data_IF_154274891573
#
_entry.id   IF_154274891573
#
_cell.length_a   1.000
_cell.length_b   1.000
_cell.length_c   1.000
_cell.angle_alpha   90.00
_cell.angle_beta   90.00
_cell.angle_gamma   90.00
#
_symmetry.space_group_name_H-M   'P 1'
#
loop_
_entity.id
_entity.type
_entity.pdbx_description
1 polymer ?
#
# COMPACT_ATOMS: atom_id res chain seq x y z
N UNK A 1 3.77 11.69 -33.04
CA UNK A 1 4.41 10.84 -31.88
C UNK A 1 3.69 9.93 -31.37
N UNK A 2 3.63 8.60 -31.49
CA UNK A 2 2.63 7.75 -30.48
C UNK A 2 2.06 8.03 -29.40
N UNK A 3 1.23 8.20 -28.94
CA UNK A 3 0.27 8.02 -27.47
C UNK A 3 0.92 7.44 -26.52
N UNK A 4 1.26 8.08 -26.06
CA UNK A 4 1.25 7.61 -24.29
C UNK A 4 0.66 6.67 -23.60
N UNK A 5 1.35 5.30 -23.43
CA UNK A 5 0.49 4.64 -23.10
C UNK A 5 -0.10 4.66 -21.99
N UNK A 6 -1.27 4.31 -21.81
CA UNK A 6 -2.05 4.54 -20.61
C UNK A 6 -1.38 3.87 -19.22
N UNK A 7 -1.12 4.88 -18.04
CA UNK A 7 -0.28 3.66 -17.22
C UNK A 7 -1.40 2.85 -16.54
N UNK A 8 -1.26 1.84 -16.24
CA UNK A 8 -2.28 1.06 -15.41
C UNK A 8 -1.84 1.53 -14.68
N UNK A 9 -3.11 1.41 -13.80
CA UNK A 9 -3.12 1.81 -12.60
C UNK A 9 -3.18 0.98 -11.26
N UNK A 10 -3.12 -0.32 -12.34
CA UNK A 10 -2.25 -1.40 -11.16
C UNK A 10 -0.99 -1.55 -12.25
N UNK A 11 0.28 -2.34 -11.42
CA UNK A 11 1.42 -2.30 -12.23
C UNK A 11 1.22 -4.16 -12.77
N UNK A 12 2.13 -4.48 -13.65
CA UNK A 12 2.53 -6.24 -13.65
C UNK A 12 3.11 -6.87 -12.39
N UNK A 13 2.68 -7.30 -11.46
CA UNK A 13 3.32 -7.58 -10.16
C UNK A 13 5.18 -8.12 -10.53
N UNK A 14 6.08 -7.97 -9.43
CA UNK A 14 7.15 -8.45 -9.21
C UNK A 14 7.03 -10.08 -9.24
N UNK A 15 6.26 -10.98 -8.83
CA UNK A 15 6.65 -11.87 -7.63
C UNK A 15 7.00 -13.08 -8.99
N UNK A 16 6.97 -14.49 -9.16
CA UNK A 16 6.93 -15.52 -9.78
C UNK A 16 5.61 -16.49 -9.42
N UNK A 17 4.60 -16.24 -10.06
CA UNK A 17 3.65 -16.98 -10.04
C UNK A 17 4.00 -18.31 -9.48
N UNK A 18 3.43 -18.34 -8.03
CA UNK A 18 3.56 -19.66 -7.20
C UNK A 18 2.72 -19.92 -6.21
N UNK A 19 2.76 -21.59 -5.75
CA UNK A 19 1.32 -21.76 -4.76
C UNK A 19 1.35 -21.05 -3.43
N UNK A 20 2.07 -20.36 -2.92
CA UNK A 20 2.13 -19.69 -1.85
C UNK A 20 1.57 -18.11 -2.15
N UNK A 21 1.84 -17.64 -3.11
CA UNK A 21 1.29 -16.77 -3.80
C UNK A 21 -0.36 -16.74 -3.93
N UNK A 22 -0.25 -17.79 -4.59
CA UNK A 22 -2.19 -18.33 -4.71
C UNK A 22 -2.58 -18.49 -3.22
N UNK A 23 -2.38 -19.20 -2.81
CA UNK A 23 -2.38 -19.17 -1.18
C UNK A 23 -2.80 -18.10 -0.53
N UNK A 24 -2.20 -17.13 -0.58
CA UNK A 24 -2.03 -15.41 0.15
C UNK A 24 -3.54 -14.87 -0.69
N UNK A 25 -3.57 -14.90 -2.27
CA UNK A 25 -4.96 -14.06 -2.48
C UNK A 25 -5.97 -14.44 -2.35
N UNK A 26 -5.92 -16.24 -2.55
CA UNK A 26 -7.02 -16.61 -2.21
C UNK A 26 -7.79 -16.30 -1.49
N UNK A 27 -6.70 -16.51 -0.22
CA UNK A 27 -7.24 -16.25 1.31
C UNK A 27 -7.50 -14.42 1.56
N UNK A 28 -6.92 -13.66 0.70
CA UNK A 28 -7.58 -12.40 0.80
C UNK A 28 -8.53 -11.95 -0.07
N UNK A 29 -9.08 -12.55 -1.10
CA UNK A 29 -10.25 -12.79 -1.67
C UNK A 29 -11.48 -13.43 -1.00
N UNK A 30 -11.01 -14.66 -0.06
CA UNK A 30 -12.27 -15.19 0.80
C UNK A 30 -12.77 -13.81 1.82
N UNK A 31 -11.63 -13.30 2.14
CA UNK A 31 -11.68 -12.50 3.04
C UNK A 31 -12.52 -11.35 2.61
N UNK A 32 -12.28 -10.51 1.64
CA UNK A 32 -12.92 -9.85 1.06
C UNK A 32 -14.23 -10.02 0.86
N UNK A 33 -15.03 -11.29 0.48
CA UNK A 33 -16.18 -11.66 0.27
C UNK A 33 -16.91 -11.11 1.79
N UNK A 34 -16.75 -11.80 2.80
CA UNK A 34 -16.62 -11.60 4.11
C UNK A 34 -17.22 -9.98 4.32
N UNK A 35 -15.93 -9.40 4.32
CA UNK A 35 -16.07 -7.71 4.65
C UNK A 35 -17.27 -6.97 4.21
N UNK A 36 -17.00 -7.22 2.66
CA UNK A 36 -18.15 -7.00 1.47
C UNK A 36 -19.39 -7.00 2.47
N UNK A 37 -20.10 -8.44 2.06
CA UNK A 37 -21.05 -9.03 2.55
C UNK A 37 -21.34 -8.06 4.06
N UNK A 38 -20.35 -8.14 4.82
CA UNK A 38 -20.86 -7.35 6.85
C UNK A 38 -20.89 -5.68 5.74
N UNK A 39 -20.76 -5.35 5.12
CA UNK A 39 -20.86 -3.69 4.82
C UNK A 39 -22.32 -3.39 4.38
N UNK A 40 -22.91 -4.37 3.48
CA UNK A 40 -24.33 -4.40 2.75
C UNK A 40 -25.42 -4.18 3.85
N UNK A 41 -26.65 -3.64 3.09
CA UNK A 41 -27.93 -3.35 4.21
C UNK A 41 -28.66 -4.70 3.80
N UNK A 42 -29.62 -4.93 4.96
CA UNK A 42 -29.95 -6.63 4.85
C UNK A 42 -31.38 -6.08 4.12
N UNK A 43 -31.78 -5.11 2.98
CA UNK A 43 -32.26 -5.37 2.26
C UNK A 43 -31.52 -5.64 1.01
N UNK A 44 -30.17 -5.59 0.28
CA UNK A 44 -29.65 -6.18 -0.59
C UNK A 44 -29.33 -7.80 -0.24
N UNK A 45 -30.09 -8.42 -0.61
CA UNK A 45 -30.49 -9.95 -0.24
C UNK A 45 -29.66 -10.77 -1.42
N UNK A 46 -29.74 -10.27 -2.68
CA UNK A 46 -29.48 -10.87 -3.72
C UNK A 46 -27.38 -10.90 -3.92
N UNK A 47 -27.14 -9.39 -3.33
CA UNK A 47 -25.95 -9.28 -3.24
C UNK A 47 -25.05 -9.63 -1.52
N UNK A 48 -25.71 -9.64 -0.92
CA UNK A 48 -25.86 -10.64 0.21
C UNK A 48 -24.90 -12.11 -0.03
N UNK A 49 -25.99 -12.42 -1.08
CA UNK A 49 -25.56 -13.92 -1.49
C UNK A 49 -25.29 -14.37 -2.33
N UNK A 50 -24.58 -13.56 -3.20
CA UNK A 50 -23.72 -13.65 -4.24
C UNK A 50 -22.30 -13.36 -3.15
N UNK A 51 -22.47 -12.09 -2.62
CA UNK A 51 -21.07 -12.19 -1.85
C UNK A 51 -20.87 -13.43 -0.82
N UNK A 52 -21.92 -14.28 -0.02
CA UNK A 52 -21.56 -15.19 0.16
C UNK A 52 -21.10 -16.81 -0.99
N UNK A 53 -21.29 -16.63 -1.73
CA UNK A 53 -20.93 -17.54 -2.92
C UNK A 53 -19.71 -17.13 -2.60
N UNK A 54 -19.17 -16.37 -3.47
CA UNK A 54 -17.75 -15.95 -3.18
C UNK A 54 -16.91 -16.21 -2.21
N UNK A 55 -17.24 -16.27 -0.99
CA UNK A 55 -16.62 -16.55 0.06
C UNK A 55 -16.27 -18.01 0.19
N UNK A 56 -17.60 -19.02 -0.49
CA UNK A 56 -17.41 -20.45 -0.47
C UNK A 56 -16.61 -20.74 -1.55
N UNK A 57 -16.50 -20.33 -2.56
CA UNK A 57 -16.12 -20.40 -3.76
C UNK A 57 -14.46 -20.46 -3.68
N UNK A 58 -14.14 -19.10 -2.83
CA UNK A 58 -12.96 -18.91 -2.58
C UNK A 58 -12.39 -20.26 -1.55
N UNK A 59 -13.18 -20.66 -0.68
CA UNK A 59 -12.90 -21.56 0.61
C UNK A 59 -12.25 -22.66 0.16
N UNK A 60 -13.58 -23.07 -1.64
CA UNK A 60 -13.13 -24.25 -2.56
C UNK A 60 -11.94 -24.01 -2.91
N UNK A 61 -11.45 -23.21 -3.76
CA UNK A 61 -10.08 -23.23 -4.17
C UNK A 61 -9.18 -23.10 -3.22
N UNK A 62 -8.87 -22.25 -1.69
CA UNK A 62 -7.90 -22.22 -0.82
C UNK A 62 -7.86 -23.69 -0.55
N UNK A 63 -9.04 -24.76 -0.34
CA UNK A 63 -9.23 -25.95 0.24
C UNK A 63 -8.36 -26.96 -0.91
N UNK A 64 -8.37 -26.57 -2.19
CA UNK A 64 -7.71 -27.27 -3.03
C UNK A 64 -6.39 -27.12 -2.86
N UNK A 65 -5.60 -25.49 -3.17
CA UNK A 65 -4.25 -25.42 -2.75
C UNK A 65 -3.51 -25.58 -1.59
N UNK A 66 -4.57 -25.93 -0.58
CA UNK A 66 -3.91 -26.86 0.65
C UNK A 66 -3.20 -28.17 0.50
N UNK A 67 -4.03 -28.70 -0.79
CA UNK A 67 -3.91 -30.60 -0.71
C UNK A 67 -3.38 -30.37 -2.44
N UNK A 68 -2.61 -29.55 -2.81
CA UNK A 68 -1.81 -29.60 -3.91
C UNK A 68 -0.79 -30.57 -3.95
N UNK A 69 -0.05 -31.34 -5.28
CA UNK A 69 0.47 -32.27 -5.55
C UNK A 69 1.42 -32.23 -6.75
N UNK A 70 0.90 -31.45 -7.83
CA UNK A 70 1.25 -31.94 -8.97
C UNK A 70 1.15 -30.71 -9.32
N UNK A 71 2.09 -30.70 -10.32
CA UNK A 71 2.45 -29.18 -11.50
C UNK A 71 0.67 -28.97 -12.27
N UNK A 72 0.28 -30.14 -12.72
CA UNK A 72 -0.99 -30.50 -13.65
C UNK A 72 -1.97 -29.62 -12.95
N UNK A 73 -2.31 -30.04 -11.37
CA UNK A 73 -3.08 -29.48 -10.67
C UNK A 73 -2.75 -28.42 -10.17
N UNK A 74 -1.59 -27.41 -10.18
CA UNK A 74 -1.53 -26.15 -9.68
C UNK A 74 -1.89 -24.73 -11.26
N UNK A 75 -2.01 -25.66 -12.64
CA UNK A 75 -2.16 -24.73 -13.78
C UNK A 75 -4.19 -25.25 -13.80
N UNK A 76 -4.21 -26.25 -13.50
CA UNK A 76 -5.85 -26.51 -13.64
C UNK A 76 -6.09 -25.66 -12.04
N UNK A 77 -5.84 -25.17 -11.14
CA UNK A 77 -6.07 -24.45 -10.01
C UNK A 77 -6.09 -22.55 -10.30
N UNK A 78 -5.08 -22.63 -11.14
CA UNK A 78 -4.70 -21.24 -11.81
C UNK A 78 -5.96 -21.01 -12.84
N UNK A 79 -6.72 -21.46 -13.32
CA UNK A 79 -7.48 -21.42 -14.26
C UNK A 79 -8.89 -21.28 -13.65
N UNK A 80 -8.97 -21.89 -12.84
CA UNK A 80 -10.27 -21.54 -11.94
C UNK A 80 -10.01 -20.56 -11.49
N UNK A 81 -9.47 -20.69 -10.68
CA UNK A 81 -8.88 -18.99 -9.55
C UNK A 81 -9.42 -17.96 -10.45
N UNK A 82 -8.30 -17.70 -12.10
CA UNK A 82 -8.16 -16.64 -12.69
C UNK A 82 -9.61 -16.51 -13.10
N UNK A 83 -10.84 -17.72 -13.36
CA UNK A 83 -11.69 -17.06 -13.71
C UNK A 83 -12.82 -16.28 -12.68
N UNK A 84 -12.97 -17.12 -11.42
CA UNK A 84 -13.85 -16.72 -9.80
C UNK A 84 -12.85 -15.08 -9.81
N UNK A 85 -11.91 -15.37 -9.63
CA UNK A 85 -11.35 -13.70 -9.30
C UNK A 85 -11.88 -12.33 -10.76
N UNK A 86 -11.99 -12.55 -12.09
CA UNK A 86 -12.49 -12.28 -13.16
C UNK A 86 -14.05 -11.89 -12.46
N UNK A 87 -14.84 -12.94 -12.57
CA UNK A 87 -16.04 -12.56 -11.80
C UNK A 87 -16.10 -11.43 -10.37
N UNK A 88 -15.61 -11.70 -9.61
CA UNK A 88 -15.34 -11.10 -8.28
C UNK A 88 -14.93 -9.80 -8.54
N UNK A 89 -13.90 -9.57 -8.71
CA UNK A 89 -13.23 -8.27 -9.08
C UNK A 89 -14.92 -7.24 -10.00
N UNK A 90 -15.77 -8.07 -10.74
CA UNK A 90 -16.65 -7.49 -11.86
C UNK A 90 -17.81 -7.20 -10.63
N UNK A 91 -18.36 -7.92 -10.27
CA UNK A 91 -19.07 -7.85 -8.46
C UNK A 91 -18.67 -6.46 -8.15
N UNK A 92 -17.33 -6.68 -7.26
CA UNK A 92 -16.52 -5.04 -6.70
C UNK A 92 -17.15 -3.98 -7.39
N UNK A 93 -16.69 -4.28 -8.79
CA UNK A 93 -17.11 -2.62 -9.42
C UNK A 93 -18.13 -2.41 -9.45
N UNK A 94 -19.44 -3.40 -9.72
CA UNK A 94 -20.72 -3.02 -9.62
C UNK A 94 -21.02 -2.59 -8.79
N UNK A 95 -20.66 -3.10 -7.47
CA UNK A 95 -20.77 -2.10 -5.60
C UNK A 95 -20.41 -1.09 -6.11
N UNK A 96 -19.13 -0.78 -6.42
CA UNK A 96 -18.44 1.03 -6.54
C UNK A 96 -19.77 1.33 -7.50
N UNK A 97 -20.04 1.46 -8.55
CA UNK A 97 -20.76 1.96 -9.28
C UNK A 97 -21.91 2.47 -8.59
N UNK A 98 -22.93 1.26 -7.78
CA UNK A 98 -24.11 1.45 -7.49
C UNK A 98 -23.53 2.44 -6.09
N UNK A 99 -22.53 2.22 -5.26
CA UNK A 99 -22.78 3.08 -4.15
C UNK A 99 -22.34 4.91 -4.56
N UNK A 100 -21.37 5.24 -6.18
CA UNK A 100 -21.33 6.04 -6.28
C UNK A 100 -22.30 6.87 -7.25
N UNK A 101 -23.65 6.27 -7.54
CA UNK A 101 -24.67 6.37 -7.84
C UNK A 101 -25.94 6.74 -6.43
N UNK A 102 -25.23 6.37 -5.39
CA UNK A 102 -26.20 6.13 -4.11
C UNK A 102 -27.35 5.21 -4.54
N UNK A 103 -27.04 4.21 -5.12
CA UNK A 103 -28.22 3.32 -5.19
C UNK A 103 -27.59 2.18 -4.26
N UNK A 104 -26.65 1.96 -3.55
CA UNK A 104 -26.43 0.30 -2.90
C UNK A 104 -26.53 0.71 -1.11
N UNK A 105 -26.66 2.18 -0.66
CA UNK A 105 -26.18 2.22 0.40
C UNK A 105 -25.30 1.68 1.74
N UNK A 106 -25.61 1.40 2.85
CA UNK A 106 -24.15 0.40 3.20
C UNK A 106 -23.44 0.92 4.00
N UNK A 107 -22.59 0.11 4.55
CA UNK A 107 -20.90 1.53 5.37
C UNK A 107 -19.83 0.20 4.39
N UNK A 108 -20.16 -0.21 3.43
CA UNK A 108 -18.61 -0.05 2.25
C UNK A 108 -18.77 0.64 1.69
N UNK A 109 -17.44 1.63 2.02
CA UNK A 109 -16.88 2.75 1.70
C UNK A 109 -16.53 2.54 0.36
N UNK A 110 -16.63 3.96 -0.17
CA UNK A 110 -16.81 3.72 -2.27
C UNK A 110 -15.06 3.72 -2.79
N UNK A 111 -14.52 3.87 -1.48
CA UNK A 111 -12.52 3.69 -1.56
C UNK A 111 -12.31 2.44 -0.62
N UNK A 112 -13.01 1.75 0.03
CA UNK A 112 -12.59 0.40 0.26
C UNK A 112 -12.96 -0.76 -0.97
N UNK A 113 -14.17 -0.60 -1.46
CA UNK A 113 -14.42 -1.08 -2.96
C UNK A 113 -13.46 -1.03 -4.05
N UNK A 114 -13.09 0.63 -4.33
CA UNK A 114 -11.93 0.56 -5.47
C UNK A 114 -10.97 -0.08 -4.67
N UNK A 115 -10.39 -0.22 -3.57
CA UNK A 115 -8.96 -0.65 -3.17
C UNK A 115 -9.09 -2.18 -3.19
N UNK A 116 -10.42 -2.56 -2.75
CA UNK A 116 -10.63 -4.28 -2.92
C UNK A 116 -10.55 -4.55 -4.34
N UNK A 117 -11.19 -4.12 -5.28
CA UNK A 117 -10.88 -4.54 -6.75
C UNK A 117 -9.52 -3.85 -7.17
N UNK A 118 -8.96 -2.99 -6.96
CA UNK A 118 -7.66 -2.92 -7.31
C UNK A 118 -6.47 -4.09 -6.76
N UNK A 119 -6.96 -5.12 -5.70
CA UNK A 119 -5.67 -6.12 -5.53
C UNK A 119 -6.70 -7.35 -6.12
N UNK A 120 -7.73 -7.58 -6.68
CA UNK A 120 -8.54 -8.20 -7.72
C UNK A 120 -7.76 -7.81 -8.93
N UNK A 121 -7.88 -6.54 -9.32
CA UNK A 121 -6.96 -6.88 -10.48
C UNK A 121 -5.45 -7.28 -10.51
N UNK A 122 -4.90 -6.69 -9.88
CA UNK A 122 -3.36 -7.01 -9.39
C UNK A 122 -3.16 -8.90 -9.37
N UNK A 123 -4.19 -9.48 -8.46
CA UNK A 123 -4.01 -11.05 -8.13
C UNK A 123 -3.92 -11.49 -9.87
N UNK A 124 -4.93 -11.02 -10.43
CA UNK A 124 -5.17 -11.11 -11.81
C UNK A 124 -4.16 -11.23 -12.69
N UNK A 125 -3.58 -10.04 -13.26
CA UNK A 125 -2.20 -10.04 -13.52
C UNK A 125 -1.04 -11.04 -13.24
N UNK A 126 -0.83 -11.26 -11.99
CA UNK A 126 -0.30 -12.21 -11.12
C UNK A 126 -0.57 -13.82 -11.82
N UNK A 127 -1.90 -14.23 -11.76
CA UNK A 127 -2.47 -15.19 -12.44
C UNK A 127 -1.88 -15.71 -14.07
N UNK A 128 -2.29 -14.25 -14.72
CA UNK A 128 -1.89 -14.31 -16.18
C UNK A 128 -0.45 -14.65 -16.70
N UNK A 129 0.39 -14.92 -15.16
CA UNK A 129 1.79 -14.76 -15.90
C UNK A 129 1.93 -16.76 -16.55
N UNK A 130 1.15 -17.54 -15.85
CA UNK A 130 1.00 -19.10 -16.35
C UNK A 130 1.02 -19.27 -18.01
N UNK A 131 0.52 -18.03 -18.61
CA UNK A 131 0.58 -17.95 -20.30
C UNK A 131 1.95 -17.05 -20.58
N UNK A 132 2.47 -16.33 -20.15
CA UNK A 132 3.25 -15.13 -20.43
C UNK A 132 4.28 -15.73 -19.44
N UNK A 133 5.42 -16.77 -19.20
CA UNK A 133 6.92 -16.92 -18.79
C UNK A 133 7.65 -15.80 -18.86
N UNK A 134 7.49 -14.69 -18.66
CA UNK A 134 8.43 -13.49 -18.46
C UNK A 134 8.01 -12.29 -18.28
N UNK A 135 8.15 -11.37 -17.13
CA UNK A 135 7.50 -10.35 -16.50
C UNK A 135 8.62 -9.48 -17.10
N UNK A 136 8.88 -8.74 -18.05
CA UNK A 136 9.65 -7.85 -18.76
C UNK A 136 9.88 -6.62 -17.74
N UNK A 137 11.16 -6.96 -16.65
CA UNK A 137 11.80 -6.11 -15.87
C UNK A 137 12.54 -4.86 -16.30
N UNK A 138 11.68 -3.58 -17.29
CA UNK A 138 12.37 -2.48 -16.83
C UNK A 138 12.28 -1.55 -15.74
N UNK A 139 13.74 -0.69 -15.49
CA UNK A 139 13.59 0.01 -14.01
C UNK A 139 12.63 0.63 -13.40
N UNK A 140 11.58 1.28 -14.15
CA UNK A 140 10.36 1.21 -13.81
C UNK A 140 9.43 0.24 -13.37
N UNK A 141 9.87 -0.76 -13.34
CA UNK A 141 8.61 -1.75 -12.95
C UNK A 141 8.52 -2.20 -11.76
N UNK A 142 10.07 -1.57 -10.54
CA UNK A 142 9.79 -1.58 -9.26
C UNK A 142 9.32 -0.54 -8.72
N UNK A 143 9.08 0.95 -9.42
CA UNK A 143 9.21 2.53 -9.23
C UNK A 143 6.95 1.87 -8.85
N UNK A 144 7.11 1.04 -10.13
CA UNK A 144 5.38 1.00 -10.34
C UNK A 144 4.98 -0.10 -8.77
N UNK A 145 5.86 -0.96 -8.66
CA UNK A 145 5.05 -1.96 -7.65
C UNK A 145 4.91 -1.50 -6.18
N UNK A 146 6.05 -0.32 -5.95
CA UNK A 146 6.35 0.30 -4.95
C UNK A 146 5.34 1.35 -4.68
N UNK A 147 5.06 1.87 -5.87
CA UNK A 147 3.57 2.54 -5.92
C UNK A 147 2.26 2.18 -5.40
N UNK A 148 2.19 0.77 -6.17
CA UNK A 148 1.37 0.13 -5.80
C UNK A 148 0.84 -0.21 -4.43
N UNK A 149 1.71 -0.95 -3.55
CA UNK A 149 1.91 -0.72 -2.47
C UNK A 149 1.58 0.12 -1.09
N UNK A 150 2.08 1.25 -1.49
CA UNK A 150 2.16 2.65 -0.95
C UNK A 150 0.60 3.10 -0.81
N UNK A 151 0.14 2.96 -1.91
CA UNK A 151 -1.27 3.57 -2.00
C UNK A 151 -1.83 2.44 -1.47
N UNK A 152 -1.99 0.71 -1.38
CA UNK A 152 -2.56 0.04 -0.66
C UNK A 152 -2.43 0.20 1.06
N UNK A 153 -1.59 0.95 1.25
CA UNK A 153 -1.08 0.85 2.93
C UNK A 153 -1.57 2.46 2.92
N UNK A 154 -1.62 3.43 2.32
CA UNK A 154 -2.33 4.72 2.67
C UNK A 154 -3.63 4.66 3.08
N UNK A 155 -4.56 3.92 1.99
CA UNK A 155 -5.42 3.50 1.84
C UNK A 155 -5.88 2.76 3.57
N UNK A 156 -5.06 2.02 3.77
CA UNK A 156 -5.22 1.23 5.27
C UNK A 156 -5.53 2.11 6.20
N UNK A 157 -4.38 3.06 6.22
CA UNK A 157 -4.36 4.15 7.45
C UNK A 157 -5.45 4.58 7.47
N UNK A 158 -5.99 5.30 6.38
CA UNK A 158 -7.22 6.08 6.32
C UNK A 158 -8.47 5.04 6.74
N UNK A 159 -8.78 3.60 6.18
CA UNK A 159 -9.48 2.72 6.41
C UNK A 159 -10.09 2.42 8.21
N UNK A 160 -8.08 2.25 9.12
CA UNK A 160 -8.44 2.15 10.25
C UNK A 160 -8.73 3.39 11.21
N UNK A 161 -8.13 4.84 10.26
CA UNK A 161 -8.78 6.00 11.30
C UNK A 161 -10.26 5.80 11.10
N UNK A 162 -10.73 5.53 10.36
CA UNK A 162 -12.38 6.23 10.22
C UNK A 162 -12.97 4.59 10.55
N UNK A 163 -12.94 3.97 10.98
CA UNK A 163 -13.45 2.63 12.00
C UNK A 163 -12.98 2.54 13.34
N UNK A 164 -11.99 3.48 13.52
CA UNK A 164 -11.56 3.47 15.07
C UNK A 164 -12.89 4.54 16.22
N UNK A 165 -13.38 4.44 16.87
CA UNK A 165 -14.04 5.12 17.73
C UNK A 165 -13.89 6.73 17.79
N UNK A 166 -14.35 7.49 17.66
CA UNK A 166 -14.03 9.47 17.90
C UNK A 166 -13.45 9.33 19.17
N UNK A 167 -13.43 8.65 20.43
CA UNK A 167 -12.77 8.97 21.62
C UNK A 167 -11.43 8.27 21.91
N UNK A 168 -11.00 7.19 20.53
CA UNK A 168 -9.64 6.72 20.46
C UNK A 168 -8.82 8.22 19.83
N UNK A 169 -8.84 8.88 20.10
CA UNK A 169 -8.14 10.34 19.40
C UNK A 169 -6.95 9.97 19.11
N UNK A 170 -5.86 9.62 20.30
CA UNK A 170 -4.48 9.26 19.95
C UNK A 170 -4.40 8.42 18.82
N UNK A 171 -4.72 7.16 18.56
CA UNK A 171 -5.10 6.17 17.80
C UNK A 171 -5.34 6.87 16.21
N UNK A 172 -6.17 7.34 16.61
CA UNK A 172 -7.05 8.11 15.18
C UNK A 172 -6.07 9.49 14.32
N UNK A 173 -5.17 9.87 15.75
CA UNK A 173 -4.19 10.85 15.02
C UNK A 173 -2.37 9.86 14.86
N UNK A 174 -2.49 8.99 15.58
CA UNK A 174 -1.58 8.08 14.72
C UNK A 174 -1.85 7.52 13.52
N UNK A 175 -2.96 7.12 13.10
CA UNK A 175 -3.24 6.27 12.07
C UNK A 175 -3.15 7.48 10.98
N UNK A 176 -3.46 8.94 10.88
CA UNK A 176 -3.73 9.66 10.10
C UNK A 176 -2.10 10.16 9.84
N UNK A 177 -1.84 10.43 10.88
CA UNK A 177 -0.04 10.61 10.74
C UNK A 177 0.86 9.19 9.88
N UNK A 178 0.17 8.16 9.67
CA UNK A 178 0.82 7.40 8.71
C UNK A 178 -0.13 7.40 7.38
N UNK A 179 -1.40 7.84 7.36
CA UNK A 179 -2.18 7.96 6.12
C UNK A 179 -1.15 9.29 5.54
N UNK A 180 -1.04 10.53 6.05
CA UNK A 180 -0.24 11.60 5.56
C UNK A 180 1.29 10.84 5.25
N UNK A 181 1.98 9.91 5.47
CA UNK A 181 3.11 9.44 5.27
C UNK A 181 3.09 8.88 4.09
N UNK A 182 2.39 7.87 4.05
CA UNK A 182 2.42 6.87 2.78
C UNK A 182 1.57 7.64 1.58
N UNK A 183 0.84 9.11 1.95
CA UNK A 183 0.87 9.70 0.65
C UNK A 183 2.08 10.07 0.32
N UNK A 184 2.27 10.84 1.17
CA UNK A 184 3.72 11.75 0.61
C UNK A 184 4.47 10.32 -0.53
N UNK A 185 4.91 9.33 0.67
CA UNK A 185 5.80 8.22 0.17
C UNK A 185 4.93 7.95 -1.25
N UNK A 186 3.74 7.37 -1.55
CA UNK A 186 3.17 7.04 -2.98
C UNK A 186 3.09 8.41 -4.07
N UNK A 187 2.61 9.99 -3.58
CA UNK A 187 3.19 10.79 -4.38
C UNK A 187 4.97 10.67 -4.99
N UNK A 188 5.97 10.48 -4.19
CA UNK A 188 7.00 9.83 -4.36
C UNK A 188 7.63 8.90 -5.21
N UNK A 189 6.30 8.09 -5.21
CA UNK A 189 6.81 6.58 -6.05
C UNK A 189 6.29 6.73 -7.08
N UNK A 190 5.41 7.71 -7.63
CA UNK A 190 4.78 7.83 -9.13
C UNK A 190 6.22 8.55 -9.83
N UNK A 191 6.42 9.54 -9.21
CA UNK A 191 7.39 10.23 -9.96
C UNK A 191 8.57 9.51 -9.84
N UNK A 192 9.27 8.39 -9.24
CA UNK A 192 10.41 7.87 -9.83
C UNK A 192 9.59 6.47 -10.88
N UNK A 193 8.50 6.38 -10.75
CA UNK A 193 7.92 6.22 -11.75
C UNK A 193 7.82 6.18 -13.23
N UNK A 194 7.37 7.45 -13.55
CA UNK A 194 8.02 8.31 -13.88
C UNK A 194 9.17 8.53 -14.39
N UNK A 195 10.50 8.94 -13.41
CA UNK A 195 11.70 9.13 -14.07
C UNK A 195 12.52 8.06 -14.13
N UNK A 196 12.09 6.83 -13.72
CA UNK A 196 13.04 5.70 -14.30
C UNK A 196 12.08 4.68 -15.51
N UNK A 197 11.26 5.33 -15.97
CA UNK A 197 10.33 4.50 -17.42
C UNK A 197 11.52 4.75 -18.43
N UNK A 198 12.03 3.14 -18.72
CA UNK A 198 12.98 2.90 -19.60
C UNK A 198 14.80 2.85 -18.88
N UNK A 199 14.58 3.29 -18.33
CA UNK A 199 16.04 4.17 -17.80
C UNK A 199 16.87 3.00 -16.52
N UNK A 200 17.48 2.80 -16.15
CA UNK A 200 18.10 1.91 -15.03
C UNK A 200 18.42 2.62 -13.54
N UNK A 201 17.86 1.66 -12.30
CA UNK A 201 17.72 1.96 -11.03
C UNK A 201 18.91 2.89 -10.56
N UNK A 202 18.89 4.49 -9.95
CA UNK A 202 19.44 5.26 -9.45
C UNK A 202 19.68 4.91 -8.04
N UNK A 203 20.79 6.19 -7.24
CA UNK A 203 20.81 5.54 -6.10
C UNK A 203 19.84 6.14 -5.27
N UNK A 204 19.28 7.02 -5.33
CA UNK A 204 17.98 7.85 -4.59
C UNK A 204 16.89 7.07 -4.35
N UNK A 205 16.54 6.15 -5.66
CA UNK A 205 15.54 5.53 -5.89
C UNK A 205 15.78 4.08 -4.78
N UNK A 206 16.88 3.52 -4.51
CA UNK A 206 17.53 2.85 -3.92
C UNK A 206 17.35 2.67 -2.13
N UNK A 207 18.05 4.35 -2.17
CA UNK A 207 16.97 5.07 -0.56
C UNK A 207 15.88 4.82 -0.30
N UNK A 208 14.89 5.45 -1.27
CA UNK A 208 13.65 5.60 -1.36
C UNK A 208 12.96 4.63 -1.18
N UNK A 209 13.59 3.33 -1.28
CA UNK A 209 13.12 1.59 -1.06
C UNK A 209 13.11 1.52 0.69
N UNK A 210 14.47 2.08 0.74
CA UNK A 210 14.67 1.76 2.37
C UNK A 210 13.79 2.93 3.10
N UNK A 211 13.71 3.92 2.58
CA UNK A 211 12.67 5.01 3.40
C UNK A 211 11.32 4.64 3.49
N UNK A 212 10.45 3.93 2.63
CA UNK A 212 9.53 3.41 2.64
C UNK A 212 9.37 2.04 2.88
N UNK A 213 10.48 1.35 3.36
CA UNK A 213 10.88 -0.09 3.66
C UNK A 213 9.99 0.21 5.65
N UNK A 214 10.91 1.15 5.79
CA UNK A 214 11.25 1.62 7.35
C UNK A 214 9.28 2.36 8.05
N UNK A 215 8.64 2.89 6.77
CA UNK A 215 7.64 3.21 7.61
C UNK A 215 6.66 2.14 7.21
N UNK A 216 6.50 1.70 6.53
CA UNK A 216 6.12 -0.28 6.40
C UNK A 216 6.09 -1.34 7.53
N UNK A 217 7.46 -1.52 8.19
CA UNK A 217 7.67 -1.76 9.29
C UNK A 217 6.88 -1.39 10.42
N UNK A 218 6.84 -0.04 10.76
CA UNK A 218 6.21 1.03 11.44
C UNK A 218 4.71 0.20 11.43
N UNK A 219 4.20 1.03 10.01
CA UNK A 219 2.93 0.42 9.95
C UNK A 219 2.15 -0.53 10.02
N UNK A 220 3.28 -1.62 10.00
CA UNK A 220 2.78 -3.66 10.37
C UNK A 220 2.91 -3.90 11.77
N UNK A 221 3.55 -2.92 12.43
CA UNK A 221 3.97 -3.03 14.04
C UNK A 221 2.31 -2.29 14.78
N UNK A 222 2.05 -1.24 13.89
CA UNK A 222 0.92 -0.58 14.28
C UNK A 222 -0.44 -1.29 14.02
N UNK A 223 -0.27 -2.23 12.70
CA UNK A 223 -1.77 -3.33 12.40
C UNK A 223 -1.58 -4.35 13.39
N UNK A 224 -0.54 -4.84 13.92
CA UNK A 224 -0.60 -5.96 14.63
C UNK A 224 -0.89 -5.33 16.36
N UNK A 225 -0.18 -4.17 16.70
CA UNK A 225 -0.94 -3.60 18.00
C UNK A 225 -2.10 -3.28 17.98
N UNK A 226 -3.01 -3.29 16.77
CA UNK A 226 -4.69 -3.11 16.80
C UNK A 226 -5.36 -4.36 16.87
N UNK A 227 -4.58 -5.04 15.88
CA UNK A 227 -5.38 -6.39 16.00
C UNK A 227 -5.63 -7.02 17.28
N UNK A 228 -3.64 -7.08 18.38
CA UNK A 228 -3.98 -7.43 19.67
C UNK A 228 -5.21 -6.77 20.62
N UNK A 229 -4.93 -5.48 20.35
CA UNK A 229 -6.23 -4.92 20.84
C UNK A 229 -7.39 -5.00 20.84
N UNK A 230 -8.19 -5.27 19.46
CA UNK A 230 -8.93 -5.34 18.98
C UNK A 230 -9.73 -7.09 19.96
N UNK A 231 -8.92 -7.87 19.68
CA UNK A 231 -8.84 -9.20 20.14
C UNK A 231 -9.16 -8.95 21.33
N UNK A 232 -8.18 -8.70 22.29
CA UNK A 232 -8.61 -7.89 24.09
C UNK A 232 -9.65 -7.45 24.01
N UNK A 233 -10.03 -6.88 23.27
CA UNK A 233 -11.47 -5.93 23.39
C UNK A 233 -10.88 -4.95 24.26
N UNK A 234 -9.88 -4.59 24.62
CA UNK A 234 -9.35 -3.00 24.47
C UNK A 234 -8.71 -1.43 23.65
N UNK A 235 -9.30 -1.30 22.19
CA UNK A 235 -9.29 -0.59 21.63
C UNK A 235 -11.40 -0.52 21.07
N UNK A 236 -11.47 1.20 21.25
CA UNK A 236 -13.15 1.01 21.04
C UNK A 236 -13.62 0.69 19.31
N UNK A 237 -14.24 0.58 18.37
CA UNK A 237 -14.40 1.13 17.04
C UNK A 237 -15.46 -0.14 16.58
N UNK A 238 -15.03 -0.14 15.30
CA UNK A 238 -15.84 -1.14 14.21
C UNK A 238 -14.95 -1.39 13.30
N UNK A 239 -13.87 -2.10 13.75
CA UNK A 239 -12.75 -2.84 13.03
C UNK A 239 -13.11 -4.35 13.61
N UNK A 240 -13.49 -5.48 12.45
CA UNK A 240 -13.29 -7.03 13.13
C UNK A 240 -11.92 -7.30 13.27
N UNK A 241 -11.49 -8.04 14.39
CA UNK A 241 -10.35 -8.59 14.50
C UNK A 241 -9.45 -9.13 13.15
N UNK A 242 -10.89 -9.71 12.47
CA UNK A 242 -10.31 -10.50 11.34
C UNK A 242 -9.57 -9.72 9.98
N UNK A 243 -10.09 -8.09 9.87
CA UNK A 243 -9.45 -7.04 9.01
C UNK A 243 -8.20 -6.76 9.66
N UNK A 244 -8.44 -6.88 10.96
CA UNK A 244 -7.00 -6.08 11.44
C UNK A 244 -6.41 -7.31 10.65
N UNK A 245 -6.17 -8.41 11.07
CA UNK A 245 -5.04 -9.17 10.68
C UNK A 245 -4.94 -9.40 8.99
N UNK A 246 -5.79 -9.68 8.75
CA UNK A 246 -6.05 -9.13 6.72
C UNK A 246 -4.90 -8.25 6.30
N UNK A 247 -5.17 -6.25 6.92
CA UNK A 247 -4.33 -5.45 6.37
C UNK A 247 -3.04 -5.71 7.14
N UNK A 248 -2.98 -6.34 8.13
CA UNK A 248 -1.54 -6.94 8.75
C UNK A 248 -0.82 -7.87 7.61
N UNK A 249 -1.59 -8.77 7.17
CA UNK A 249 -0.74 -9.52 6.19
C UNK A 249 -0.45 -9.10 5.19
N UNK A 250 -1.42 -8.13 4.32
CA UNK A 250 -0.65 -7.32 2.90
C UNK A 250 0.77 -6.46 3.59
N UNK A 251 0.64 -6.04 5.02
CA UNK A 251 1.75 -5.28 5.13
C UNK A 251 3.10 -5.70 5.16
N UNK A 252 2.99 -7.31 5.84
CA UNK A 252 3.87 -8.08 5.91
C UNK A 252 4.14 -8.73 4.46
N UNK A 253 3.28 -9.20 3.54
CA UNK A 253 3.42 -9.63 2.22
C UNK A 253 4.11 -8.33 1.44
N UNK A 254 3.94 -7.17 1.74
CA UNK A 254 4.68 -5.71 0.59
C UNK A 254 6.23 -5.47 1.42
N UNK A 255 6.65 -6.09 2.65
CA UNK A 255 7.75 -6.03 3.29
C UNK A 255 8.58 -7.63 2.69
N UNK A 256 8.08 -8.64 2.26
CA UNK A 256 8.52 -9.71 1.51
C UNK A 256 8.65 -9.00 0.29
N UNK A 257 8.29 -8.57 -0.48
CA UNK A 257 8.24 -7.77 -2.17
C UNK A 257 9.49 -6.92 -1.91
N UNK A 258 9.60 -5.52 -1.18
CA UNK A 258 10.41 -5.20 -1.00
C UNK A 258 11.89 -5.76 -0.77
N UNK A 259 11.99 -7.15 0.09
CA UNK A 259 13.15 -7.88 0.43
C UNK A 259 13.65 -8.80 -1.27
N UNK A 260 12.71 -9.49 -1.91
CA UNK A 260 13.22 -9.78 -2.79
C UNK A 260 13.48 -8.62 -4.27
N UNK A 261 13.14 -7.41 -4.20
CA UNK A 261 13.69 -6.38 -4.61
C UNK A 261 15.15 -5.79 -4.77
N UNK A 262 15.22 -5.63 -3.02
CA UNK A 262 16.57 -5.25 -2.91
C UNK A 262 17.35 -6.84 -3.23
N UNK A 263 17.22 -8.23 -3.07
CA UNK A 263 17.85 -9.03 -2.58
C UNK A 263 18.60 -9.50 -4.63
N UNK A 264 17.26 -8.84 -5.45
CA UNK A 264 17.39 -9.17 -7.26
C UNK A 264 16.71 -10.52 -7.35
N UNK A 265 15.96 -11.25 -6.27
CA UNK A 265 15.36 -12.28 -6.94
C UNK A 265 13.96 -11.99 -7.83
N UNK A 266 13.71 -11.10 -8.18
CA UNK A 266 12.57 -10.36 -9.54
C UNK A 266 13.24 -10.81 -10.78
N UNK A 267 14.45 -11.52 -10.74
CA UNK A 267 15.34 -11.91 -12.37
C UNK A 267 15.73 -12.98 -12.58
N UNK A 268 15.23 -13.63 -11.41
CA UNK A 268 15.15 -15.60 -12.07
C UNK A 268 14.75 -16.51 -11.21
N UNK A 269 13.69 -17.15 -11.51
CA UNK A 269 12.80 -18.21 -11.41
C UNK A 269 12.57 -18.88 -12.38
N UNK A 270 13.08 -19.98 -13.11
CA UNK A 270 12.57 -20.93 -14.61
C UNK A 270 11.18 -21.49 -13.59
N UNK A 271 10.03 -21.24 -13.72
CA UNK A 271 9.16 -22.39 -14.05
C UNK A 271 9.50 -23.58 -15.01
N UNK A 272 8.77 -24.44 -14.48
CA UNK A 272 8.85 -25.83 -14.89
C UNK A 272 8.11 -25.70 -16.49
N UNK A 273 9.12 -25.87 -17.67
CA UNK A 273 8.58 -25.78 -18.85
C UNK A 273 7.54 -26.64 -19.16
N UNK A 274 6.36 -26.53 -19.74
CA UNK A 274 5.38 -27.62 -20.23
C UNK A 274 6.14 -28.79 -21.51
N UNK A 275 6.88 -27.73 -22.07
CA UNK A 275 7.69 -27.95 -23.49
C UNK A 275 8.45 -29.62 -23.13
N UNK A 276 7.93 -30.26 -22.14
CA UNK A 276 8.84 -31.58 -21.45
C UNK A 276 7.54 -32.74 -22.25
N UNK A 277 6.59 -32.66 -21.96
CA UNK A 277 5.16 -33.35 -22.27
C UNK A 277 4.83 -33.75 -23.78
N UNK A 278 6.01 -33.64 -24.87
CA UNK A 278 5.26 -33.59 -26.38
C UNK A 278 6.47 -34.66 -26.50
N UNK A 279 6.41 -36.04 -27.05
CA UNK A 279 7.06 -36.62 -27.62
C UNK A 279 6.59 -38.39 -27.29
N UNK A 280 6.11 -39.27 -28.14
CA UNK A 280 5.57 -40.39 -27.83
C UNK A 280 6.27 -41.55 -27.93
N UNK A 281 5.65 -42.48 -26.90
CA UNK A 281 5.77 -43.76 -27.13
C UNK A 281 6.83 -44.85 -27.64
N UNK A 282 7.60 -45.57 -26.53
CA UNK A 282 7.57 -46.94 -27.38
C UNK A 282 7.67 -47.61 -26.13
N UNK A 283 7.53 -48.62 -26.31
CA UNK A 283 7.24 -50.26 -25.28
C UNK A 283 8.51 -50.86 -25.56
N UNK A 284 8.88 -51.18 -23.98
CA UNK A 284 9.77 -52.62 -24.14
C UNK A 284 10.21 -53.20 -22.66
N UNK A 285 9.74 -53.70 -21.69
CA UNK A 285 9.88 -54.13 -20.47
C UNK A 285 11.79 -55.20 -20.44
N UNK A 286 11.79 -55.02 -19.25
CA UNK A 286 12.22 -56.15 -18.14
C UNK A 286 13.23 -55.77 -17.07
N UNK A 287 12.95 -56.74 -16.01
CA UNK A 287 13.61 -56.83 -15.22
C UNK A 287 14.88 -56.49 -14.50
N UNK A 288 14.60 -56.03 -13.26
CA UNK A 288 15.53 -56.59 -12.14
C UNK A 288 16.89 -55.63 -11.36
N UNK A 289 17.24 -56.49 -10.25
CA UNK A 289 18.32 -56.35 -9.25
C UNK A 289 18.77 -55.29 -8.74
N UNK A 290 18.97 -54.90 -7.43
CA UNK A 290 19.82 -55.02 -6.31
C UNK A 290 20.40 -53.77 -6.03
N UNK A 291 20.57 -53.30 -4.82
CA UNK A 291 21.45 -52.95 -3.32
C UNK A 291 22.04 -51.55 -3.05
N UNK A 292 21.84 -51.44 -2.24
CA UNK A 292 22.71 -50.13 -1.02
C UNK A 292 23.90 -50.62 -0.95
N UNK A 293 24.63 -49.79 -0.08
CA UNK A 293 24.36 -48.74 0.72
C UNK A 293 24.94 -46.90 1.09
N UNK A 294 24.96 -46.03 1.74
CA UNK A 294 25.33 -45.06 2.14
C UNK A 294 26.72 -45.10 2.22
N UNK A 295 27.48 -43.94 1.68
CA UNK A 295 28.40 -43.10 2.51
C UNK A 295 28.52 -41.63 2.84
N UNK A 296 28.60 -41.78 4.41
CA UNK A 296 29.04 -39.77 4.71
C UNK A 296 30.26 -39.50 4.12
N UNK A 297 30.36 -38.56 4.06
CA UNK A 297 31.28 -37.57 4.38
C UNK A 297 31.06 -35.49 4.43
N UNK A 298 31.95 -34.97 5.27
CA UNK A 298 32.33 -33.70 5.73
C UNK A 298 32.49 -32.63 5.37
N UNK A 299 31.82 -31.49 5.20
CA UNK A 299 32.65 -30.33 5.18
C UNK A 299 33.63 -29.28 5.77
N UNK A 300 34.20 -29.32 5.54
CA UNK A 300 35.35 -28.45 6.02
C UNK A 300 35.91 -27.01 5.78
N UNK A 301 35.79 -25.96 7.19
CA UNK A 301 36.28 -25.11 6.94
C UNK A 301 37.42 -24.50 6.80
N UNK A 302 37.59 -23.42 5.88
CA UNK A 302 39.12 -23.32 6.63
C UNK A 302 39.12 -21.92 6.49
N UNK A 303 40.07 -20.96 7.09
CA UNK A 303 40.59 -19.44 7.29
C UNK A 303 41.46 -19.09 7.94
N UNK A 304 42.09 -18.17 6.97
CA UNK A 304 43.59 -17.98 7.03
C UNK A 304 43.66 -16.00 6.37
N UNK A 305 44.43 -15.26 7.21
CA UNK A 305 44.46 -13.85 7.16
C UNK A 305 45.75 -13.65 7.07
N UNK A 306 45.66 -12.23 6.12
CA UNK A 306 46.98 -11.25 5.71
C UNK A 306 48.11 -11.15 5.87
N UNK A 307 49.20 -9.89 6.27
CA UNK A 307 48.61 -8.79 5.72
C UNK A 307 49.82 -7.86 5.45
N UNK A 308 49.85 -6.91 5.23
CA UNK A 308 50.55 -5.38 4.68
C UNK A 308 50.86 -5.27 2.80
N UNK A 309 51.26 -3.97 2.53
CA UNK A 309 51.84 -2.89 2.84
C UNK A 309 50.72 -1.79 2.13
N UNK A 310 50.47 -0.68 3.02
CA UNK A 310 50.88 0.58 3.03
C UNK A 310 52.01 1.09 1.99
N UNK A 311 51.66 2.64 1.23
CA UNK A 311 50.45 3.75 1.70
C UNK A 311 49.65 4.46 0.95
N UNK A 312 49.79 5.86 0.14
CA UNK A 312 50.25 6.87 0.18
C UNK A 312 48.84 7.79 0.05
N UNK A 313 48.98 9.14 0.27
CA UNK A 313 48.51 10.41 -0.02
C UNK A 313 49.84 11.40 -0.66
N UNK A 314 48.89 12.84 -1.02
CA UNK A 314 48.06 14.04 -0.35
C UNK A 314 46.92 14.85 -1.69
N UNK A 315 46.77 15.96 -1.19
CA UNK A 315 46.43 16.94 -0.43
C UNK A 315 44.78 17.30 -0.41
N UNK A 316 44.19 18.26 0.57
CA UNK A 316 43.10 18.92 0.30
C UNK A 316 43.28 20.46 0.81
N UNK A 317 43.54 21.02 -0.01
CA UNK A 317 42.84 22.63 0.51
C UNK A 317 42.51 23.72 -0.56
N UNK A 318 41.67 23.98 -0.54
CA UNK A 318 41.34 25.31 -0.83
C UNK A 318 39.62 26.33 -0.70
N UNK A 319 39.53 27.16 -0.25
CA UNK A 319 38.37 27.54 0.49
C UNK A 319 37.52 29.03 -0.70
N UNK A 320 37.03 28.89 -1.27
CA UNK A 320 36.51 29.71 -2.41
C UNK A 320 35.64 30.11 -1.88
N UNK A 321 35.81 31.70 -1.24
CA UNK A 321 34.40 32.50 -0.65
C UNK A 321 33.66 33.09 -1.90
N UNK A 322 32.17 32.73 -1.62
CA UNK A 322 31.31 33.31 -2.58
C UNK A 322 30.68 34.67 -1.68
N UNK A 323 30.75 35.78 -2.54
CA UNK A 323 30.28 36.90 -1.52
C UNK A 323 29.23 36.86 -2.50
N UNK A 324 28.31 38.15 -1.66
CA UNK A 324 26.50 38.46 -1.69
C UNK A 324 26.80 39.64 -3.10
N UNK A 325 25.96 39.12 -3.61
CA UNK A 325 26.01 39.92 -4.85
C UNK A 325 24.62 41.13 -4.83
N UNK A 326 25.29 41.93 -4.23
CA UNK A 326 24.34 43.31 -3.99
C UNK A 326 24.35 44.11 -5.53
N UNK A 327 23.35 44.39 -5.94
CA UNK A 327 23.15 45.06 -7.17
C UNK A 327 21.95 46.39 -7.34
N UNK A 328 22.35 47.76 -7.22
CA UNK A 328 21.77 48.72 -6.95
C UNK A 328 20.41 49.02 -7.37
N UNK A 329 19.33 49.91 -7.03
CA UNK A 329 17.94 50.73 -7.38
C UNK A 329 19.06 51.46 -8.64
N UNK A 330 18.60 51.87 -9.78
CA UNK A 330 18.51 52.91 -10.57
C UNK A 330 16.67 53.01 -11.40
N UNK A 331 16.02 54.12 -11.11
CA UNK A 331 14.73 54.16 -11.79
C UNK A 331 15.07 55.31 -12.71
N UNK A 332 14.07 55.55 -13.81
CA UNK A 332 13.26 56.53 -14.94
C UNK A 332 12.50 55.59 -15.04
N UNK A 333 11.27 56.25 -15.00
CA UNK A 333 10.32 57.26 -14.98
C UNK A 333 10.21 57.58 -16.40
N UNK A 334 8.73 57.20 -17.04
CA UNK A 334 7.54 58.14 -17.94
C UNK A 334 6.28 57.79 -17.53
N UNK A 335 5.67 58.89 -17.58
CA UNK A 335 4.21 58.88 -17.32
C UNK A 335 3.43 58.61 -18.51
N UNK A 336 1.89 58.74 -18.57
CA UNK A 336 0.85 59.43 -18.62
C UNK A 336 -0.44 58.61 -18.13
N UNK A 337 -1.51 59.85 -17.55
CA UNK A 337 -2.47 58.98 -17.41
C UNK A 337 -3.65 58.33 -18.37
N UNK A 338 -4.99 57.96 -17.79
CA UNK A 338 -6.05 59.34 -17.63
C UNK A 338 -7.13 57.97 -17.57
N UNK A 339 -8.38 58.94 -16.82
CA UNK A 339 -9.47 58.51 -15.73
C UNK A 339 -11.10 57.79 -16.19
N UNK A 340 -11.14 57.34 -15.39
CA UNK A 340 -12.89 56.31 -15.18
C UNK A 340 -14.22 57.10 -15.18
N UNK A 341 -14.83 56.71 -15.77
CA UNK A 341 -16.46 56.84 -15.06
C UNK A 341 -17.70 55.16 -14.89
N UNK A 342 -18.35 55.41 -14.81
CA UNK A 342 -18.93 56.08 -13.74
C UNK A 342 -20.61 55.82 -13.01
N UNK A 343 -20.85 55.17 -11.65
CA UNK A 343 -22.32 55.69 -11.09
C UNK A 343 -23.26 55.03 -11.49
N UNK A 344 -24.59 54.72 -11.25
CA UNK A 344 -25.22 55.06 -9.71
C UNK A 344 -25.76 54.44 -8.83
N UNK A 345 -26.40 54.42 -7.78
CA UNK A 345 -27.49 54.25 -6.59
C UNK A 345 -28.45 55.35 -7.24
N UNK A 346 -29.52 55.09 -6.18
CA UNK A 346 -30.52 55.83 -5.50
C UNK A 346 -30.74 55.29 -4.36
N UNK A 347 -31.07 56.59 -2.88
CA UNK A 347 -31.56 56.19 -1.78
C UNK A 347 -32.46 57.34 -1.07
N UNK A 348 -33.63 56.26 -0.23
CA UNK A 348 -34.25 56.93 0.88
C UNK A 348 -34.81 55.98 1.65
N UNK A 349 -35.77 56.27 2.80
CA UNK A 349 -35.96 57.20 3.86
C UNK A 349 -36.64 56.85 5.09
N UNK A 350 -36.39 56.38 6.14
CA UNK A 350 -37.84 56.27 7.21
C UNK A 350 -37.03 56.16 8.67
N UNK A 351 -37.35 56.51 9.76
CA UNK A 351 -37.35 56.54 11.13
C UNK A 351 -38.43 57.06 11.87
N UNK A 352 -38.57 57.32 13.51
CA UNK A 352 -38.21 56.23 14.17
C UNK A 352 -38.81 54.66 15.19
N UNK A 353 -39.15 54.47 16.23
CA UNK A 353 -39.01 55.14 17.42
C UNK A 353 -38.63 53.87 18.57
N UNK A 354 -38.60 53.51 19.72
CA UNK A 354 -38.32 52.79 20.79
C UNK A 354 -38.70 51.37 21.14
N UNK A 355 -38.40 50.46 22.02
CA UNK A 355 -37.90 50.45 23.47
C UNK A 355 -36.53 50.11 23.28
N UNK A 356 -36.24 50.50 24.92
CA UNK A 356 -34.69 49.82 25.60
C UNK A 356 -34.57 48.41 25.67
N UNK A 357 -33.29 47.91 25.95
CA UNK A 357 -32.37 47.89 27.23
C UNK A 357 -30.85 47.95 26.97
N UNK A 358 -30.25 48.95 27.79
CA UNK A 358 -28.57 48.85 28.13
C UNK A 358 -28.20 48.15 28.64
N UNK A 359 -26.66 47.17 28.51
CA UNK A 359 -26.09 46.63 29.37
C UNK A 359 -24.67 47.14 29.14
N UNK A 360 -23.63 47.44 29.54
CA UNK A 360 -22.36 47.74 29.06
C UNK A 360 -21.49 46.39 30.05
N UNK A 361 -20.79 45.90 29.14
CA UNK A 361 -19.27 45.58 29.62
C UNK A 361 -18.26 46.07 28.61
N UNK A 362 -16.94 46.48 29.24
CA UNK A 362 -15.84 47.35 28.35
C UNK A 362 -15.39 46.27 27.61
N UNK A 363 -14.92 46.32 26.29
CA UNK A 363 -14.14 45.93 25.64
C UNK A 363 -12.73 46.51 25.75
N UNK A 364 -11.58 45.59 26.42
CA UNK A 364 -10.22 45.71 26.31
C UNK A 364 -9.66 44.81 25.74
N UNK A 365 -8.64 45.23 25.03
CA UNK A 365 -7.40 44.66 23.68
C UNK A 365 -6.12 44.72 24.33
N UNK A 366 -5.34 43.53 24.37
CA UNK A 366 -4.51 43.72 23.94
C UNK A 366 -3.89 42.82 22.80
N UNK A 367 -3.08 43.28 21.50
CA UNK A 367 -2.53 42.24 20.95
C UNK A 367 -1.20 42.17 20.63
N UNK A 368 -0.93 40.27 20.88
CA UNK A 368 0.22 40.13 20.87
C UNK A 368 0.19 38.36 20.01
N UNK A 369 1.24 38.12 19.39
CA UNK A 369 1.30 36.65 18.35
C UNK A 369 2.16 35.66 19.40
N UNK A 370 1.03 34.50 19.61
CA UNK A 370 2.23 33.23 19.88
C UNK A 370 2.12 32.11 19.06
N UNK A 371 3.16 32.16 18.25
CA UNK A 371 3.12 30.30 17.26
C UNK A 371 2.37 28.94 17.67
N UNK A 372 1.99 28.36 17.56
CA UNK A 372 1.65 27.39 18.23
C UNK A 372 2.93 26.29 18.23
N UNK A 373 3.30 25.43 19.32
CA UNK A 373 4.25 25.27 19.61
C UNK A 373 4.50 23.74 18.63
N UNK A 374 5.31 23.51 18.10
CA UNK A 374 5.61 22.78 16.90
C UNK A 374 6.35 21.30 17.40
N UNK A 375 5.64 20.80 18.68
CA UNK A 375 5.73 19.66 19.04
C UNK A 375 5.93 18.30 17.72
N UNK A 376 7.09 17.93 17.20
CA UNK A 376 7.71 17.08 16.64
C UNK A 376 7.00 15.75 17.68
N UNK A 377 6.71 14.70 16.70
CA UNK A 377 6.11 13.59 17.70
C UNK A 377 7.11 12.43 18.36
N UNK A 378 8.04 12.71 19.16
CA UNK A 378 8.94 12.02 19.71
C UNK A 378 8.54 11.03 20.11
N UNK A 379 7.55 9.92 19.64
CA UNK A 379 7.31 8.49 19.77
C UNK A 379 8.40 7.69 19.19
N UNK A 380 9.44 7.11 19.50
CA UNK A 380 10.05 5.93 19.25
C UNK A 380 9.49 5.10 19.11
N UNK A 381 8.80 4.24 18.13
CA UNK A 381 8.21 2.86 18.65
C UNK A 381 9.44 1.94 18.89
N UNK A 382 9.24 1.20 20.25
CA UNK A 382 10.27 0.34 20.38
C UNK A 382 9.38 -1.27 20.62
N UNK A 383 9.71 -2.47 20.36
CA UNK A 383 8.89 -3.45 20.82
C UNK A 383 8.79 -3.98 21.89
N UNK A 384 8.32 -3.41 22.89
CA UNK A 384 7.68 -3.27 24.23
C UNK A 384 6.01 -2.43 24.93
N UNK A 385 5.41 -2.83 23.64
CA UNK A 385 4.01 -2.40 23.68
C UNK A 385 3.15 -3.73 23.46
N UNK A 386 1.99 -3.74 24.03
CA UNK A 386 1.33 -2.38 24.39
C UNK A 386 1.68 -2.59 26.21
N UNK A 387 1.63 -0.87 26.58
CA UNK A 387 1.45 -0.97 28.45
C UNK A 387 0.51 -1.72 29.12
N UNK A 388 1.05 -1.94 30.23
CA UNK A 388 -0.42 -2.78 31.22
C UNK A 388 -0.58 -1.62 31.71
N UNK A 389 -1.91 -1.67 31.15
CA UNK A 389 -3.24 -0.53 32.05
C UNK A 389 -3.87 -1.04 33.06
N UNK A 390 -3.03 -0.28 33.96
CA UNK A 390 -3.65 -0.70 35.43
C UNK A 390 -2.71 -2.34 35.92
N UNK A 391 -2.60 -1.88 37.48
CA UNK A 391 -1.88 -3.10 37.87
C UNK A 391 -3.56 -4.16 38.49
N UNK A 392 -3.49 -5.42 38.02
CA UNK A 392 -4.18 -5.90 38.24
C UNK A 392 -4.59 -5.90 39.82
N UNK A 393 -5.59 -6.02 40.06
CA UNK A 393 -5.67 -6.75 41.57
C UNK A 393 -5.54 -8.04 41.89
N UNK A 394 -4.76 -8.26 43.22
CA UNK A 394 -4.49 -9.55 43.31
C UNK A 394 -5.58 -10.20 44.04
#
# INVERSE_FOLDING_TARGET
>A
MPRQQIVYLVPEPLEPLNLEEVKFWLRIMQEHALFIKSGLPCDQTEYIDEAQAFYQEFESLRLRADRLQSDRRFTELVNDTQVLVREFYTFKRNLLHMTLECRLGGCNFALFLDHVAREAEYFIRLLDKIRNNKVLTNGGTKAQEETFWLRIMADHAKFISHRLDPSERNLIATANAFSDEFDNLFMQGNDFSSMLHGYSEVASFKRFIQDARAATVRLRDFKRAAEEMIVECRLVGIIPAQLADHVRREADHFLMIMAMMEKGITKNMPMITLDAIEDNQDDECVEDIAVVPEVHEKCKIYKVMKPIREEEKPPANEQIQIQPIINDKKSSKSKVSIEPKNSPEPKNKGIPEKIAVEEEVVIDKPASTLEPPTSESKYKWSGKWPRQLGKKRE
#
